data_IF_706909961514
#
_entry.id   IF_706909961514
#
_cell.length_a   1.000
_cell.length_b   1.000
_cell.length_c   1.000
_cell.angle_alpha   90.00
_cell.angle_beta   90.00
_cell.angle_gamma   90.00
#
_symmetry.space_group_name_H-M   'P 1'
#
loop_
_entity.id
_entity.type
_entity.pdbx_description
1 polymer ?
#
# COMPACT_ATOMS: atom_id res chain seq x y z
N UNK A 1 -22.21 74.35 -39.04
CA UNK A 1 -20.43 73.92 -38.62
C UNK A 1 -20.84 72.10 -38.10
N UNK A 2 -20.39 71.61 -38.92
CA UNK A 2 -20.15 69.79 -39.09
C UNK A 2 -19.02 69.83 -38.02
N UNK A 3 -19.76 69.40 -37.05
CA UNK A 3 -18.71 68.15 -35.93
C UNK A 3 -18.83 66.70 -35.91
N UNK A 4 -17.46 66.48 -36.34
CA UNK A 4 -16.68 65.16 -36.39
C UNK A 4 -17.20 64.20 -35.43
N UNK A 5 -17.07 62.92 -35.23
CA UNK A 5 -17.15 62.09 -33.93
C UNK A 5 -15.41 61.82 -33.75
N UNK A 6 -14.91 62.02 -33.12
CA UNK A 6 -13.70 61.19 -32.36
C UNK A 6 -13.94 59.89 -32.90
N UNK A 7 -13.32 58.87 -33.26
CA UNK A 7 -12.57 57.11 -32.89
C UNK A 7 -11.88 57.06 -32.10
N UNK A 8 -12.15 56.36 -31.05
CA UNK A 8 -10.75 56.49 -29.86
C UNK A 8 -10.56 54.60 -30.14
N UNK A 9 -9.85 54.27 -30.69
CA UNK A 9 -9.21 52.79 -31.05
C UNK A 9 -8.25 52.89 -29.58
N UNK A 10 -9.17 51.38 -28.98
CA UNK A 10 -8.76 50.64 -27.84
C UNK A 10 -7.44 49.55 -27.88
N UNK A 11 -6.58 49.91 -27.99
CA UNK A 11 -5.27 49.16 -28.13
C UNK A 11 -5.21 47.64 -26.86
N UNK A 12 -5.53 46.75 -27.45
CA UNK A 12 -5.51 45.55 -26.44
C UNK A 12 -4.86 44.71 -26.38
N UNK A 13 -3.55 44.78 -25.21
CA UNK A 13 -2.74 44.18 -24.78
C UNK A 13 -3.01 43.04 -24.49
N UNK A 14 -2.87 42.00 -24.86
CA UNK A 14 -2.82 40.25 -24.59
C UNK A 14 -1.56 40.23 -23.68
N UNK A 15 -2.27 40.14 -22.07
CA UNK A 15 -1.11 39.32 -21.43
C UNK A 15 -1.29 37.97 -21.74
N UNK A 16 -0.27 37.85 -22.43
CA UNK A 16 0.69 35.99 -23.03
C UNK A 16 0.22 35.55 -21.04
N UNK A 17 -0.06 34.76 -20.66
CA UNK A 17 -0.24 34.18 -19.10
C UNK A 17 1.17 32.70 -19.49
N UNK A 18 2.06 33.17 -19.05
CA UNK A 18 3.30 31.75 -18.74
C UNK A 18 2.76 30.73 -17.50
N UNK A 19 1.66 30.08 -18.14
CA UNK A 19 1.58 28.90 -16.92
C UNK A 19 2.81 28.16 -16.59
N UNK A 20 3.30 28.74 -15.53
CA UNK A 20 4.65 27.47 -14.96
C UNK A 20 4.04 26.55 -14.84
N UNK A 21 4.40 25.96 -15.40
CA UNK A 21 4.35 24.11 -14.94
C UNK A 21 4.85 23.73 -13.88
N UNK A 22 3.90 23.61 -12.88
CA UNK A 22 4.03 24.09 -11.31
C UNK A 22 4.68 22.22 -11.46
N UNK A 23 5.83 22.06 -10.60
CA UNK A 23 6.37 20.73 -10.53
C UNK A 23 5.10 19.90 -9.14
N UNK A 24 4.19 19.22 -10.06
CA UNK A 24 3.38 18.98 -9.06
C UNK A 24 4.07 17.61 -8.02
N UNK A 25 4.10 18.09 -6.80
CA UNK A 25 4.36 17.99 -5.51
C UNK A 25 4.32 16.24 -5.35
N UNK A 26 5.15 15.69 -5.85
CA UNK A 26 5.08 13.90 -5.60
C UNK A 26 4.65 13.80 -3.92
N UNK A 27 2.93 12.80 -3.88
CA UNK A 27 2.79 12.63 -2.96
C UNK A 27 3.40 11.40 -2.15
N UNK A 28 3.52 11.46 -1.45
CA UNK A 28 4.50 10.29 -0.40
C UNK A 28 3.79 9.67 0.26
N UNK A 29 3.46 8.16 0.40
CA UNK A 29 2.93 7.23 0.96
C UNK A 29 1.82 7.49 2.65
N UNK A 30 3.37 8.26 3.62
CA UNK A 30 3.15 8.68 4.28
C UNK A 30 2.83 9.96 4.61
N UNK A 31 2.59 10.97 5.47
CA UNK A 31 3.13 12.06 5.87
C UNK A 31 4.37 12.26 6.41
N UNK A 32 5.00 13.06 6.17
CA UNK A 32 6.31 12.86 6.42
C UNK A 32 6.15 13.69 7.85
N UNK A 33 5.24 14.90 8.45
CA UNK A 33 4.96 15.65 9.53
C UNK A 33 4.64 14.53 10.45
N UNK A 34 4.43 13.13 10.32
CA UNK A 34 3.46 12.51 11.16
C UNK A 34 4.47 10.90 11.40
N UNK A 35 5.26 11.03 10.77
CA UNK A 35 6.02 9.75 10.84
C UNK A 35 7.07 10.21 12.23
N UNK A 36 7.42 9.15 12.84
CA UNK A 36 8.29 9.08 14.00
C UNK A 36 9.70 8.38 13.91
N UNK A 37 9.69 7.45 12.85
CA UNK A 37 11.13 6.48 12.62
C UNK A 37 11.04 5.32 13.02
N UNK A 38 11.72 4.12 13.04
CA UNK A 38 11.89 2.98 13.44
C UNK A 38 12.23 2.87 14.71
N UNK A 39 12.85 3.72 15.51
CA UNK A 39 13.16 3.78 16.62
C UNK A 39 12.44 4.28 17.45
N UNK A 40 11.61 4.91 17.33
CA UNK A 40 9.95 4.91 18.20
C UNK A 40 9.58 3.53 18.73
N UNK A 41 9.42 3.13 17.67
CA UNK A 41 8.74 1.31 17.80
C UNK A 41 9.81 0.59 18.25
N UNK A 42 10.78 1.19 18.12
CA UNK A 42 12.05 -0.20 18.63
C UNK A 42 12.00 0.45 20.32
N UNK A 43 11.95 1.27 20.94
CA UNK A 43 11.90 1.24 22.18
C UNK A 43 11.04 0.11 22.91
N UNK A 44 9.87 -0.51 22.32
CA UNK A 44 8.75 -1.47 22.96
C UNK A 44 9.26 -2.55 22.13
N UNK A 45 9.52 -2.33 20.87
CA UNK A 45 8.74 -3.34 19.81
C UNK A 45 10.23 -4.36 19.27
N UNK A 46 11.54 -4.53 20.30
CA UNK A 46 12.80 -5.21 20.06
C UNK A 46 12.82 -6.33 18.69
N UNK A 47 11.76 -7.17 19.10
CA UNK A 47 12.03 -8.31 18.36
C UNK A 47 11.57 -8.21 16.97
N UNK A 48 10.37 -7.52 16.81
CA UNK A 48 10.07 -6.76 15.39
C UNK A 48 11.08 -6.01 14.99
N UNK A 49 11.84 -5.06 15.57
CA UNK A 49 12.66 -4.69 14.52
C UNK A 49 14.32 -5.30 14.55
N UNK A 50 14.18 -6.35 15.00
CA UNK A 50 15.30 -7.14 14.59
C UNK A 50 15.16 -7.89 13.77
N UNK A 51 13.81 -8.65 13.48
CA UNK A 51 13.91 -9.09 12.34
C UNK A 51 13.05 -8.41 11.17
N UNK A 52 12.87 -6.92 11.13
CA UNK A 52 12.74 -5.55 10.24
C UNK A 52 14.18 -5.72 9.43
N UNK A 53 15.13 -5.34 10.73
CA UNK A 53 16.30 -5.16 10.05
C UNK A 53 17.22 -6.45 9.40
N UNK A 54 16.57 -7.64 9.05
CA UNK A 54 17.15 -8.84 8.36
C UNK A 54 15.94 -8.74 7.11
N UNK A 55 15.39 -7.40 6.44
CA UNK A 55 14.28 -7.71 5.48
C UNK A 55 14.75 -6.98 4.50
N UNK A 56 14.38 -7.05 3.50
CA UNK A 56 14.47 -6.65 1.84
C UNK A 56 14.20 -5.14 2.13
N UNK A 57 12.80 -4.73 2.54
CA UNK A 57 12.29 -3.17 2.91
C UNK A 57 13.11 -3.01 4.23
N UNK A 58 14.23 -3.04 4.70
CA UNK A 58 15.01 -2.77 5.61
C UNK A 58 16.63 -2.23 4.28
N UNK A 59 16.49 -3.17 3.64
CA UNK A 59 17.97 -3.35 3.11
C UNK A 59 18.07 -2.38 1.87
N UNK A 60 16.41 -2.04 1.54
CA UNK A 60 16.00 -1.04 0.30
C UNK A 60 17.26 0.54 0.32
N UNK A 61 17.30 0.69 1.58
CA UNK A 61 17.28 2.67 2.08
C UNK A 61 18.95 2.25 1.36
N UNK A 62 19.83 1.08 0.95
CA UNK A 62 20.89 1.22 0.74
C UNK A 62 21.67 0.73 -0.12
N UNK A 63 20.57 -0.27 -1.00
CA UNK A 63 20.71 -1.46 -2.21
C UNK A 63 19.91 -0.56 -3.39
N UNK A 64 19.15 0.28 -3.19
CA UNK A 64 18.19 0.43 -4.26
C UNK A 64 19.01 1.86 -4.75
N UNK A 65 19.52 2.39 -4.16
CA UNK A 65 20.26 3.98 -4.92
C UNK A 65 21.26 2.91 -5.84
N UNK A 66 22.00 1.95 -5.33
CA UNK A 66 23.40 1.44 -5.80
C UNK A 66 22.76 0.30 -7.17
N UNK A 67 21.64 0.13 -7.12
CA UNK A 67 21.27 -1.33 -8.27
C UNK A 67 21.21 -0.57 -9.79
N UNK A 68 21.70 -1.42 -10.87
CA UNK A 68 21.75 -0.68 -11.99
C UNK A 68 20.52 -0.18 -12.57
N UNK A 69 19.47 -1.53 -12.36
CA UNK A 69 18.19 -1.18 -12.82
C UNK A 69 17.56 -0.03 -12.14
N UNK A 70 17.48 0.57 -11.24
CA UNK A 70 17.00 1.19 -10.67
C UNK A 70 17.61 2.46 -11.29
N UNK A 71 19.03 2.89 -11.79
CA UNK A 71 19.42 3.93 -11.74
C UNK A 71 19.12 3.95 -13.45
N UNK A 72 19.32 3.27 -13.94
CA UNK A 72 18.36 3.28 -15.36
C UNK A 72 17.20 3.87 -15.17
N UNK A 73 16.23 3.10 -14.39
CA UNK A 73 14.83 3.94 -14.43
C UNK A 73 14.95 5.57 -13.93
N UNK A 74 16.09 5.68 -13.47
CA UNK A 74 15.71 7.17 -12.62
C UNK A 74 16.36 7.71 -13.73
N UNK A 75 17.18 7.37 -14.79
CA UNK A 75 17.72 8.06 -15.94
C UNK A 75 16.79 9.19 -17.01
N UNK A 76 16.04 7.36 -17.07
CA UNK A 76 14.90 7.51 -17.90
C UNK A 76 13.74 8.91 -17.34
N UNK A 77 13.54 8.78 -15.97
CA UNK A 77 12.76 9.72 -15.33
C UNK A 77 13.47 11.22 -15.25
N UNK A 78 14.64 11.13 -15.85
CA UNK A 78 15.45 12.64 -15.34
C UNK A 78 15.56 12.64 -13.51
N UNK A 79 15.77 11.49 -13.04
CA UNK A 79 15.79 11.87 -11.73
C UNK A 79 17.43 11.95 -11.17
N UNK A 80 18.41 12.73 -10.97
CA UNK A 80 19.93 12.65 -10.44
C UNK A 80 20.08 11.84 -9.31
N UNK A 81 18.97 11.81 -8.38
CA UNK A 81 19.27 11.28 -7.18
C UNK A 81 17.78 10.93 -6.55
N UNK A 82 17.75 9.74 -6.21
CA UNK A 82 16.38 8.13 -6.13
C UNK A 82 16.14 8.62 -5.08
N UNK A 83 16.74 9.14 -3.63
CA UNK A 83 16.69 9.93 -2.44
C UNK A 83 16.26 11.77 -2.08
N UNK A 84 16.17 12.04 -3.47
CA UNK A 84 15.94 13.56 -3.53
C UNK A 84 14.31 13.76 -4.09
N UNK A 85 13.06 13.80 -3.59
CA UNK A 85 12.19 14.64 -4.43
C UNK A 85 11.48 13.91 -5.63
N UNK A 86 11.55 12.44 -5.50
CA UNK A 86 11.15 11.31 -6.51
C UNK A 86 9.84 10.38 -6.17
N UNK A 87 9.78 9.96 -7.46
CA UNK A 87 8.49 8.91 -7.25
C UNK A 87 8.76 7.75 -6.62
N UNK A 88 10.38 7.49 -6.37
CA UNK A 88 11.05 6.19 -5.40
C UNK A 88 10.83 6.26 -4.17
N UNK A 89 10.68 7.93 -3.65
CA UNK A 89 10.12 7.61 -2.28
C UNK A 89 9.00 7.28 -1.77
N UNK A 90 7.75 7.39 -2.49
CA UNK A 90 6.81 6.96 -2.25
C UNK A 90 6.48 5.64 -2.17
N UNK A 91 7.53 4.35 -2.36
CA UNK A 91 7.01 2.86 -2.11
C UNK A 91 8.75 1.72 -2.11
N UNK A 92 9.64 2.93 -1.63
CA UNK A 92 11.40 2.14 -1.15
C UNK A 92 11.54 2.91 -0.31
N UNK A 93 11.39 3.92 0.49
CA UNK A 93 11.75 4.71 1.40
C UNK A 93 10.83 5.09 2.54
N UNK A 94 10.42 4.67 4.02
CA UNK A 94 10.05 6.06 4.82
C UNK A 94 10.66 7.38 4.94
N UNK A 95 10.14 8.37 4.67
CA UNK A 95 10.46 9.75 5.18
C UNK A 95 9.86 10.47 5.87
N UNK A 96 10.65 11.43 6.98
CA UNK A 96 9.88 12.45 8.34
C UNK A 96 10.70 13.82 7.79
N UNK A 97 9.97 14.30 8.25
CA UNK A 97 10.70 15.89 8.71
C UNK A 97 11.83 16.30 9.37
N UNK A 98 12.90 16.73 8.34
CA UNK A 98 14.10 16.70 9.20
C UNK A 98 14.10 18.26 8.64
N UNK A 99 14.81 19.10 9.91
CA UNK A 99 14.87 20.40 9.51
C UNK A 99 14.18 20.79 8.25
N UNK A 100 12.95 20.69 8.47
CA UNK A 100 11.98 21.72 8.18
C UNK A 100 12.06 20.95 6.73
N UNK A 101 12.28 19.51 6.23
CA UNK A 101 12.68 19.41 4.97
C UNK A 101 11.90 18.01 5.18
N UNK A 102 11.14 17.27 4.08
CA UNK A 102 11.26 16.09 3.94
C UNK A 102 12.12 15.10 3.45
N UNK A 103 12.78 14.01 4.17
CA UNK A 103 13.87 13.40 3.71
C UNK A 103 13.26 11.91 4.08
N UNK A 104 14.36 11.07 3.34
CA UNK A 104 14.01 9.67 3.75
C UNK A 104 14.80 8.94 4.82
N UNK A 105 14.40 8.92 5.74
CA UNK A 105 14.98 8.40 7.08
C UNK A 105 15.39 7.06 7.23
N UNK A 106 14.85 5.97 6.62
CA UNK A 106 15.12 4.55 6.61
C UNK A 106 13.99 3.77 5.05
N UNK A 107 14.96 2.69 5.04
CA UNK A 107 13.65 2.11 4.22
C UNK A 107 12.46 1.96 4.42
N UNK A 108 11.80 0.73 3.78
CA UNK A 108 10.30 0.20 4.27
C UNK A 108 10.27 0.25 5.94
N UNK A 109 9.83 0.74 6.91
CA UNK A 109 9.43 0.98 7.78
C UNK A 109 8.09 0.39 8.69
N UNK A 110 8.29 0.18 10.31
CA UNK A 110 6.78 -0.25 10.56
C UNK A 110 6.09 0.25 10.11
N UNK A 111 6.12 1.86 10.15
CA UNK A 111 4.99 2.72 9.60
C UNK A 111 4.90 2.80 8.30
N UNK A 112 5.11 2.47 7.31
CA UNK A 112 4.73 2.01 6.14
C UNK A 112 3.43 0.59 6.29
N UNK A 113 2.88 -0.40 7.44
CA UNK A 113 2.57 -0.97 7.39
C UNK A 113 1.36 -0.82 8.43
N UNK A 114 1.95 0.17 9.50
CA UNK A 114 0.78 0.38 11.02
C UNK A 114 0.83 1.76 10.61
N UNK A 115 0.71 2.64 9.47
CA UNK A 115 0.49 3.86 9.31
C UNK A 115 1.36 5.17 10.53
N UNK A 116 1.17 5.93 10.16
CA UNK A 116 2.85 7.20 10.70
C UNK A 116 1.84 7.37 12.03
N UNK A 117 3.39 7.54 13.10
CA UNK A 117 3.05 6.96 14.37
C UNK A 117 2.65 8.42 15.06
N UNK A 118 3.26 9.45 14.46
CA UNK A 118 2.66 10.60 15.69
C UNK A 118 1.77 10.66 16.84
N UNK A 119 0.21 10.62 16.07
CA UNK A 119 -0.60 10.36 16.54
C UNK A 119 -1.21 9.38 17.45
N UNK A 120 -1.29 8.30 17.52
CA UNK A 120 -1.16 7.01 17.57
C UNK A 120 0.04 6.07 18.17
N UNK A 121 1.14 6.77 18.83
CA UNK A 121 2.18 5.38 19.44
C UNK A 121 1.92 6.15 21.30
N UNK A 122 1.80 7.51 21.33
CA UNK A 122 1.49 7.97 23.07
C UNK A 122 0.19 6.90 23.22
N UNK A 123 -0.69 6.97 22.44
CA UNK A 123 -2.31 6.64 22.68
C UNK A 123 -1.77 4.94 23.08
N UNK A 124 -1.29 4.02 21.90
CA UNK A 124 -0.97 2.60 21.77
C UNK A 124 -0.08 2.30 23.19
N UNK A 125 0.72 3.30 23.74
CA UNK A 125 1.62 2.69 24.81
C UNK A 125 1.02 3.23 26.12
N UNK A 126 -0.18 3.95 26.40
CA UNK A 126 -0.38 4.02 27.41
C UNK A 126 -1.63 2.44 28.05
N UNK A 127 -0.81 1.97 29.23
CA UNK A 127 -2.04 1.02 29.70
C UNK A 127 -2.83 1.49 30.68
N UNK A 128 -3.17 2.83 31.09
CA UNK A 128 -4.08 3.54 32.15
C UNK A 128 -3.51 3.38 33.63
N UNK A 129 -2.31 3.54 33.41
CA UNK A 129 -1.29 3.95 34.59
C UNK A 129 -0.27 4.07 34.61
N UNK A 130 0.75 4.51 35.67
CA UNK A 130 2.11 4.37 35.98
C UNK A 130 2.00 3.13 36.37
N UNK A 131 3.12 1.74 35.90
CA UNK A 131 3.47 0.98 36.39
C UNK A 131 2.28 -0.37 35.68
N UNK A 132 1.44 0.23 34.86
CA UNK A 132 0.72 -0.53 33.86
C UNK A 132 1.06 -1.50 33.01
N UNK A 133 0.84 -2.40 32.64
CA UNK A 133 1.34 -3.11 31.37
C UNK A 133 0.76 -3.38 30.89
N UNK A 134 1.05 -4.30 29.62
CA UNK A 134 0.10 -5.21 28.70
C UNK A 134 -0.34 -6.72 28.93
N UNK A 135 0.38 -6.70 30.13
CA UNK A 135 -0.04 -8.21 31.10
C UNK A 135 -1.34 -7.48 32.38
N UNK A 136 -1.71 -6.68 33.02
CA UNK A 136 -2.16 -6.35 33.96
C UNK A 136 -3.03 -5.13 33.62
N UNK A 137 -3.54 -5.00 32.07
CA UNK A 137 -3.93 -3.84 31.88
C UNK A 137 -5.88 -4.15 31.70
N UNK A 138 -6.18 -3.36 32.64
CA UNK A 138 -8.09 -3.38 32.25
C UNK A 138 -8.50 -4.01 30.82
N UNK A 139 -9.28 -4.52 30.86
CA UNK A 139 -10.44 -4.89 29.54
C UNK A 139 -10.99 -3.63 28.97
N UNK A 140 -11.61 -3.06 30.01
CA UNK A 140 -12.34 -1.68 29.64
C UNK A 140 -11.72 -0.89 29.23
N UNK A 141 -10.55 -0.58 29.78
CA UNK A 141 -8.72 0.38 29.09
C UNK A 141 -8.52 -0.24 27.59
N UNK A 142 -8.36 -1.73 27.55
CA UNK A 142 -7.35 -1.63 26.52
C UNK A 142 -8.42 -2.06 24.99
N UNK A 143 -10.07 -2.17 25.55
CA UNK A 143 -10.85 -1.79 24.01
C UNK A 143 -11.18 -0.32 23.95
N UNK A 144 -10.93 0.76 24.59
CA UNK A 144 -10.94 1.90 24.33
C UNK A 144 -9.99 2.27 23.78
N UNK A 145 -8.54 2.40 24.10
CA UNK A 145 -7.22 2.28 24.09
C UNK A 145 -7.29 1.96 21.96
N UNK A 146 -7.36 0.33 22.06
CA UNK A 146 -7.16 0.31 20.51
C UNK A 146 -8.30 0.82 19.87
N UNK A 147 -9.85 1.37 19.52
CA UNK A 147 -10.56 2.19 19.36
C UNK A 147 -10.01 3.51 19.36
N UNK A 148 -9.10 4.38 19.89
CA UNK A 148 -8.61 5.39 19.95
C UNK A 148 -7.41 5.63 19.64
N UNK A 149 -6.51 4.63 19.33
CA UNK A 149 -5.39 4.35 18.51
C UNK A 149 -5.43 3.82 17.39
N UNK A 150 -7.26 3.09 16.61
CA UNK A 150 -7.03 3.36 15.78
C UNK A 150 -7.84 4.31 14.76
N UNK A 151 -8.67 5.21 15.80
CA UNK A 151 -9.33 6.30 15.14
C UNK A 151 -7.88 7.49 15.23
N UNK A 152 -6.98 6.98 15.19
CA UNK A 152 -5.80 8.38 15.34
C UNK A 152 -4.89 7.68 14.03
N UNK A 153 -5.29 6.58 13.72
CA UNK A 153 -4.42 6.40 12.31
C UNK A 153 -3.69 4.90 12.31
N UNK A 154 -3.75 4.20 13.51
CA UNK A 154 -2.79 3.09 13.72
C UNK A 154 -3.38 1.83 13.04
N UNK A 155 -3.07 1.14 12.24
CA UNK A 155 -3.47 -0.04 11.64
C UNK A 155 -2.82 -1.08 12.25
N UNK A 156 -3.96 -1.94 12.90
CA UNK A 156 -3.28 -2.88 13.49
C UNK A 156 -3.60 -4.07 13.14
N UNK A 157 -2.09 -5.33 13.39
CA UNK A 157 -1.62 -6.65 12.51
C UNK A 157 -3.17 -7.24 12.56
N UNK A 158 -4.24 -7.35 13.66
CA UNK A 158 -5.46 -8.35 13.33
C UNK A 158 -6.09 -7.55 12.08
N UNK A 159 -6.15 -6.55 11.61
CA UNK A 159 -6.46 -5.96 10.45
C UNK A 159 -5.65 -6.34 9.44
N UNK A 160 -6.54 -7.58 8.94
CA UNK A 160 -5.66 -8.30 7.77
C UNK A 160 -5.63 -7.43 6.31
N UNK A 161 -7.05 -6.75 6.59
CA UNK A 161 -6.85 -6.07 5.05
C UNK A 161 -6.90 -5.11 4.85
N UNK A 162 -6.58 -3.88 6.26
CA UNK A 162 -5.84 -2.77 6.08
C UNK A 162 -4.35 -3.09 6.11
N UNK A 163 -3.74 -4.19 6.83
CA UNK A 163 -2.15 -4.42 6.76
C UNK A 163 -1.61 -4.70 5.48
N UNK A 164 -2.61 -5.43 4.48
CA UNK A 164 -2.46 -6.01 3.46
C UNK A 164 -2.24 -5.19 2.65
N UNK A 165 -3.23 -3.69 2.32
CA UNK A 165 -3.58 -2.60 1.49
C UNK A 165 -2.63 -1.91 1.54
N UNK A 166 -2.13 -1.84 2.43
CA UNK A 166 -0.42 -1.14 2.92
C UNK A 166 0.74 -2.17 1.85
N UNK A 167 0.07 -3.16 2.13
CA UNK A 167 1.65 -3.21 0.67
C UNK A 167 1.12 -3.97 -0.52
N UNK A 168 0.03 -3.54 -0.86
CA UNK A 168 -0.34 -3.47 -2.25
C UNK A 168 -0.44 -1.77 -2.86
N UNK A 169 -0.40 -1.16 -2.24
CA UNK A 169 -0.30 0.16 -2.03
C UNK A 169 1.23 0.31 -3.07
N UNK A 170 1.87 -0.20 -2.33
CA UNK A 170 3.90 0.10 -3.45
C UNK A 170 3.93 -1.28 -4.17
N UNK A 171 3.11 -2.41 -4.07
CA UNK A 171 3.67 -3.48 -5.19
C UNK A 171 2.54 -3.67 -5.95
N UNK A 172 1.33 -2.80 -6.23
CA UNK A 172 0.97 -2.81 -7.51
C UNK A 172 1.49 -1.91 -8.47
N UNK A 173 2.14 -1.38 -7.91
CA UNK A 173 2.85 0.24 -8.75
C UNK A 173 1.58 0.63 -9.17
N UNK A 174 1.09 1.55 -8.61
CA UNK A 174 -0.19 2.69 -9.49
C UNK A 174 0.46 3.64 -10.01
N UNK A 175 1.26 3.65 -10.64
CA UNK A 175 2.13 4.83 -11.57
C UNK A 175 2.37 4.90 -12.58
N UNK A 176 1.38 5.11 -13.54
CA UNK A 176 1.46 4.77 -15.32
C UNK A 176 2.78 5.57 -15.58
N UNK A 177 3.16 6.69 -15.58
CA UNK A 177 4.28 7.04 -15.54
C UNK A 177 5.70 6.37 -15.72
N UNK A 178 5.82 5.91 -14.28
CA UNK A 178 7.22 5.58 -13.84
C UNK A 178 7.30 4.49 -15.01
N UNK A 179 6.09 3.48 -15.08
CA UNK A 179 6.30 1.78 -15.97
C UNK A 179 6.51 2.45 -17.49
N UNK A 180 6.02 3.27 -17.71
CA UNK A 180 5.40 3.71 -19.29
C UNK A 180 7.20 4.18 -20.03
N UNK A 181 7.30 5.60 -18.82
CA UNK A 181 9.13 6.41 -19.40
C UNK A 181 9.87 5.27 -18.60
N UNK A 182 9.80 5.41 -16.96
CA UNK A 182 10.85 4.91 -16.61
C UNK A 182 11.23 3.46 -16.99
N UNK A 183 10.82 2.64 -17.40
CA UNK A 183 10.55 1.17 -17.61
C UNK A 183 10.55 0.14 -16.62
N UNK A 184 9.91 0.57 -15.33
CA UNK A 184 9.50 0.43 -14.00
C UNK A 184 8.25 -1.35 -14.37
N UNK A 185 8.80 -2.00 -13.76
CA UNK A 185 7.71 -3.15 -13.81
C UNK A 185 6.35 -2.92 -13.02
N UNK A 186 5.26 -2.86 -14.06
CA UNK A 186 3.96 -2.69 -13.57
C UNK A 186 3.62 -3.91 -12.39
N UNK A 187 3.67 -3.41 -11.04
CA UNK A 187 3.41 -4.37 -9.86
C UNK A 187 4.53 -5.72 -9.92
N UNK A 188 4.57 -6.04 -8.73
CA UNK A 188 5.23 -7.11 -8.55
C UNK A 188 4.76 -8.37 -8.48
N UNK A 189 5.48 -9.65 -8.04
CA UNK A 189 5.21 -11.10 -8.29
C UNK A 189 4.73 -11.59 -6.57
N UNK A 190 4.58 -9.95 -6.13
CA UNK A 190 3.79 -10.19 -4.63
C UNK A 190 2.81 -11.16 -4.61
N UNK A 191 2.79 -12.29 -3.70
CA UNK A 191 1.55 -12.90 -3.42
C UNK A 191 2.12 -12.74 -1.67
N UNK A 192 0.62 -12.39 -0.93
CA UNK A 192 0.74 -11.77 0.54
C UNK A 192 1.71 -13.60 1.76
N UNK A 193 0.93 -14.15 1.70
CA UNK A 193 1.26 -15.30 2.19
C UNK A 193 2.92 -15.50 2.27
N UNK A 194 3.40 -15.70 0.60
CA UNK A 194 4.58 -16.15 0.61
C UNK A 194 5.65 -14.84 0.71
N UNK A 195 4.70 -13.47 0.75
CA UNK A 195 6.11 -12.52 1.06
C UNK A 195 6.31 -12.49 2.60
N UNK A 196 4.92 -12.04 3.15
CA UNK A 196 4.95 -11.85 4.73
C UNK A 196 5.62 -13.09 5.49
N UNK A 197 5.69 -14.43 5.39
CA UNK A 197 5.95 -15.23 5.96
C UNK A 197 7.11 -15.45 6.17
N UNK A 198 8.07 -14.94 4.87
CA UNK A 198 9.50 -14.66 4.58
C UNK A 198 10.28 -14.20 5.71
N UNK A 199 9.70 -13.61 5.84
CA UNK A 199 10.82 -12.18 6.92
C UNK A 199 9.65 -11.36 8.13
N UNK A 200 9.30 -10.53 8.12
CA UNK A 200 8.85 -9.46 9.12
C UNK A 200 7.64 -10.64 9.34
N UNK A 201 7.33 -11.72 10.11
CA UNK A 201 6.14 -12.28 10.87
C UNK A 201 4.65 -12.10 11.30
N UNK A 202 5.28 -11.51 11.93
CA UNK A 202 4.74 -10.13 12.96
C UNK A 202 3.82 -11.52 14.18
N UNK A 203 4.88 -12.81 14.68
CA UNK A 203 4.14 -13.76 15.34
C UNK A 203 5.11 -13.63 16.62
N UNK A 204 5.68 -11.97 17.09
CA UNK A 204 6.78 -12.23 18.00
C UNK A 204 6.00 -11.75 19.88
N UNK A 205 4.63 -12.02 19.62
CA UNK A 205 3.60 -11.16 20.58
C UNK A 205 3.86 -12.05 22.08
N UNK A 206 4.30 -13.23 22.29
CA UNK A 206 3.98 -14.58 22.92
C UNK A 206 5.28 -14.78 23.15
N UNK A 207 5.55 -15.63 22.01
CA UNK A 207 6.93 -16.16 22.39
C UNK A 207 8.84 -15.61 22.03
N UNK A 208 8.29 -14.41 21.56
CA UNK A 208 9.82 -13.18 21.20
C UNK A 208 10.18 -13.80 19.64
N UNK A 209 9.66 -14.95 19.15
CA UNK A 209 9.96 -15.40 18.01
C UNK A 209 9.56 -14.98 16.76
N UNK A 210 9.87 -15.27 15.48
CA UNK A 210 9.38 -14.63 14.36
C UNK A 210 8.54 -16.03 13.68
N UNK A 211 7.76 -16.26 14.37
CA UNK A 211 7.15 -17.65 13.88
C UNK A 211 6.17 -17.62 12.79
N UNK A 212 6.24 -18.71 12.24
CA UNK A 212 5.17 -18.95 10.96
C UNK A 212 3.64 -18.23 11.80
N UNK A 213 2.69 -17.88 11.13
CA UNK A 213 1.50 -17.68 11.83
C UNK A 213 0.67 -19.23 11.38
N UNK A 214 -0.43 -19.38 12.51
CA UNK A 214 -1.21 -20.52 12.36
C UNK A 214 -2.16 -20.71 10.88
N UNK A 215 -2.10 -21.90 10.47
CA UNK A 215 -2.33 -22.38 9.40
C UNK A 215 -4.18 -21.50 8.94
N UNK A 216 -5.25 -21.00 9.92
CA UNK A 216 -6.35 -20.31 9.62
C UNK A 216 -6.06 -18.46 9.42
N UNK A 217 -5.00 -18.10 10.08
CA UNK A 217 -4.54 -17.04 9.48
C UNK A 217 -4.17 -17.24 8.54
N UNK A 218 -2.98 -17.98 7.69
CA UNK A 218 -2.40 -18.12 6.73
C UNK A 218 -3.15 -18.14 5.44
N UNK A 219 -4.72 -19.02 5.47
CA UNK A 219 -6.19 -19.18 4.99
C UNK A 219 -6.14 -17.63 4.80
N UNK A 220 -6.68 -16.70 5.48
CA UNK A 220 -7.33 -15.37 5.20
C UNK A 220 -6.29 -13.93 5.10
N UNK A 221 -4.91 -14.09 5.22
CA UNK A 221 -4.25 -13.94 4.38
C UNK A 221 -3.93 -13.74 3.30
N UNK A 222 -3.91 -15.32 2.82
CA UNK A 222 -3.74 -15.80 1.39
C UNK A 222 -5.21 -15.19 0.56
N UNK A 223 -6.68 -15.34 1.06
CA UNK A 223 -7.77 -14.65 0.66
C UNK A 223 -8.16 -13.31 0.52
N UNK A 224 -7.36 -12.71 2.01
CA UNK A 224 -7.47 -10.83 1.53
C UNK A 224 -6.47 -10.71 0.51
N UNK A 225 -4.90 -11.46 0.58
CA UNK A 225 -4.05 -11.15 -0.64
C UNK A 225 -4.61 -11.06 -1.56
N UNK A 226 -5.16 -11.97 -2.25
CA UNK A 226 -6.23 -12.39 -3.79
C UNK A 226 -6.86 -11.68 -4.07
N UNK A 227 -7.71 -10.52 -3.26
CA UNK A 227 -8.85 -9.66 -3.26
C UNK A 227 -8.03 -8.30 -3.30
N UNK A 228 -7.46 -7.96 -2.63
CA UNK A 228 -6.61 -6.76 -2.98
C UNK A 228 -5.57 -6.68 -4.09
N UNK A 229 -4.82 -7.85 -4.80
CA UNK A 229 -4.28 -7.76 -6.10
C UNK A 229 -5.31 -7.97 -6.95
N UNK A 230 -6.98 -8.48 -7.35
CA UNK A 230 -7.90 -8.18 -8.03
C UNK A 230 -8.45 -6.26 -7.47
N UNK A 231 -8.29 -5.66 -6.68
CA UNK A 231 -9.02 -4.56 -6.53
C UNK A 231 -7.84 -3.85 -6.94
N UNK A 232 -6.36 -3.69 -6.65
CA UNK A 232 -5.36 -2.88 -7.03
C UNK A 232 -5.34 -2.97 -8.75
N UNK A 233 -5.55 -4.05 -8.93
CA UNK A 233 -5.28 -4.15 -11.09
C UNK A 233 -6.58 -3.74 -11.38
N UNK A 234 -7.68 -3.52 -10.97
CA UNK A 234 -9.03 -3.09 -11.68
C UNK A 234 -8.37 -1.21 -11.19
N UNK A 235 -8.25 -1.13 -10.18
CA UNK A 235 -7.91 0.30 -10.11
C UNK A 235 -6.70 0.78 -10.99
N UNK A 236 -5.54 -0.57 -11.14
CA UNK A 236 -4.58 0.34 -11.98
C UNK A 236 -4.94 0.50 -13.25
N UNK A 237 -5.86 -0.65 -13.74
CA UNK A 237 -6.55 -0.22 -15.09
C UNK A 237 -7.32 1.18 -14.99
N UNK A 238 -8.08 1.21 -13.88
CA UNK A 238 -8.73 2.07 -14.17
C UNK A 238 -8.29 4.07 -14.35
N UNK A 239 -7.19 3.81 -14.24
CA UNK A 239 -6.32 5.02 -14.18
C UNK A 239 -5.51 5.40 -15.22
N UNK A 240 -5.61 4.25 -15.87
CA UNK A 240 -4.50 4.06 -17.44
C UNK A 240 -4.70 4.99 -17.95
N UNK A 241 -4.42 5.82 -18.90
CA UNK A 241 -4.55 6.87 -19.61
C UNK A 241 -4.32 6.46 -20.96
N UNK A 242 -3.38 5.74 -21.40
CA UNK A 242 -3.42 5.42 -22.72
C UNK A 242 -2.65 3.72 -22.75
N UNK A 243 -2.83 3.02 -23.99
CA UNK A 243 -2.84 1.67 -24.45
C UNK A 243 -1.04 1.37 -24.49
N UNK A 244 -0.75 1.58 -23.15
CA UNK A 244 0.86 1.20 -23.18
C UNK A 244 0.78 0.15 -22.14
N UNK A 245 1.99 -0.40 -21.74
CA UNK A 245 2.93 -1.19 -20.95
C UNK A 245 2.16 -1.55 -19.62
N UNK A 246 2.10 -0.03 -18.79
CA UNK A 246 0.78 -0.23 -17.65
C UNK A 246 -0.34 -0.72 -18.01
N UNK A 247 -0.72 0.41 -19.08
CA UNK A 247 -2.77 -0.26 -18.80
C UNK A 247 -2.89 -2.15 -19.55
N UNK A 248 -1.73 -2.32 -20.05
CA UNK A 248 -1.48 -3.65 -20.73
C UNK A 248 -1.48 -5.00 -19.60
N UNK A 249 0.11 -4.09 -18.92
CA UNK A 249 0.18 -5.68 -17.78
C UNK A 249 -0.98 -5.26 -16.44
N UNK A 250 -1.41 -3.80 -16.30
CA UNK A 250 -2.75 -4.30 -15.34
C UNK A 250 -3.97 -5.21 -15.63
N UNK A 251 -4.36 -5.01 -17.37
CA UNK A 251 -5.35 -5.13 -17.62
C UNK A 251 -5.08 -6.84 -17.65
N UNK A 252 -4.03 -7.64 -17.88
CA UNK A 252 -3.53 -8.87 -17.40
C UNK A 252 -3.23 -9.34 -16.44
N UNK A 253 -2.80 -8.55 -15.25
CA UNK A 253 -3.04 -8.75 -14.03
C UNK A 253 -4.72 -8.78 -13.36
N UNK A 254 -5.57 -7.88 -13.66
CA UNK A 254 -7.16 -8.31 -13.24
C UNK A 254 -7.73 -9.08 -13.85
N UNK A 255 -7.44 -9.63 -14.90
CA UNK A 255 -8.02 -11.17 -15.95
C UNK A 255 -7.48 -11.88 -14.81
N UNK A 256 -5.93 -12.05 -14.75
CA UNK A 256 -5.24 -13.19 -13.51
C UNK A 256 -6.16 -12.84 -12.33
N UNK A 257 -6.22 -12.22 -11.62
CA UNK A 257 -6.76 -12.33 -10.73
C UNK A 257 -8.18 -12.47 -10.31
N UNK A 258 -9.30 -11.93 -11.20
CA UNK A 258 -10.64 -12.31 -11.22
C UNK A 258 -10.74 -13.87 -11.75
N UNK A 259 -10.01 -14.53 -12.46
CA UNK A 259 -9.70 -16.09 -12.75
C UNK A 259 -9.57 -17.19 -11.35
N UNK A 260 -8.53 -16.43 -10.69
CA UNK A 260 -8.11 -16.88 -9.36
C UNK A 260 -9.19 -16.79 -7.96
N UNK A 261 -9.79 -16.05 -7.65
CA UNK A 261 -11.00 -15.70 -6.98
C UNK A 261 -12.26 -16.50 -7.46
N UNK A 262 -12.50 -16.59 -9.03
CA UNK A 262 -13.55 -17.76 -9.26
C UNK A 262 -12.71 -18.91 -9.04
N UNK A 263 -11.72 -19.00 -9.07
CA UNK A 263 -11.12 -20.75 -8.43
C UNK A 263 -11.15 -20.75 -7.37
N UNK A 264 -11.00 -19.84 -6.07
CA UNK A 264 -10.82 -20.31 -4.64
C UNK A 264 -12.62 -20.24 -4.36
N UNK A 265 -13.80 -19.52 -5.26
CA UNK A 265 -14.87 -19.56 -4.43
C UNK A 265 -15.58 -21.27 -5.32
N UNK A 266 -14.82 -21.86 -5.66
CA UNK A 266 -14.90 -23.36 -6.09
C UNK A 266 -14.08 -24.75 -4.64
N UNK A 267 -13.46 -23.71 -4.13
CA UNK A 267 -12.77 -24.87 -3.04
C UNK A 267 -13.57 -24.08 -1.56
N UNK A 268 -14.06 -23.06 -1.38
CA UNK A 268 -14.61 -23.02 0.22
C UNK A 268 -15.31 -22.01 -0.38
N UNK A 269 -16.72 -22.58 0.44
CA UNK A 269 -18.18 -21.98 0.67
C UNK A 269 -17.32 -19.87 1.04
N UNK A 270 -17.85 -19.32 0.33
CA UNK A 270 -17.59 -17.44 1.08
C UNK A 270 -18.21 -17.21 -0.12
N UNK A 271 -19.90 -16.06 0.00
CA UNK A 271 -20.49 -15.69 -0.81
C UNK A 271 -19.86 -13.86 -1.58
N UNK A 272 -19.21 -14.05 -0.68
CA UNK A 272 -18.34 -12.72 -1.09
C UNK A 272 -17.06 -12.81 -2.02
N UNK A 273 -16.89 -13.98 -2.10
CA UNK A 273 -15.85 -14.36 -3.72
C UNK A 273 -16.69 -14.46 -5.00
N UNK A 274 -18.09 -14.92 -4.26
CA UNK A 274 -18.99 -15.03 -5.71
C UNK A 274 -19.15 -13.43 -6.24
N UNK A 275 -19.68 -12.20 -4.97
CA UNK A 275 -19.84 -11.00 -5.83
C UNK A 275 -18.83 -10.21 -5.67
N UNK A 276 -17.18 -10.33 -5.47
CA UNK A 276 -16.07 -9.77 -5.89
C UNK A 276 -15.99 -10.14 -7.47
N UNK A 277 -15.93 -11.66 -7.96
CA UNK A 277 -16.34 -12.35 -9.49
C UNK A 277 -16.80 -11.65 -10.12
N UNK A 278 -18.24 -11.54 -9.84
CA UNK A 278 -19.26 -10.69 -10.29
C UNK A 278 -19.04 -9.15 -10.88
N UNK A 279 -18.94 -8.56 -9.33
CA UNK A 279 -18.44 -7.18 -9.71
C UNK A 279 -16.89 -6.56 -10.50
N UNK A 280 -16.08 -8.06 -10.72
CA UNK A 280 -14.57 -8.05 -11.69
C UNK A 280 -15.54 -8.12 -13.20
N UNK A 281 -16.52 -9.02 -13.31
CA UNK A 281 -16.96 -9.52 -14.51
C UNK A 281 -17.53 -8.32 -15.66
N UNK A 282 -18.42 -7.55 -14.21
CA UNK A 282 -19.19 -6.76 -14.88
C UNK A 282 -18.95 -5.35 -16.05
N UNK A 283 -17.04 -5.26 -15.23
CA UNK A 283 -16.00 -4.02 -16.13
C UNK A 283 -15.45 -4.69 -16.85
N UNK A 284 -15.57 -3.81 -18.22
CA UNK A 284 -14.69 -3.98 -19.22
C UNK A 284 -13.24 -4.12 -18.74
N UNK A 285 -12.20 -4.49 -18.86
CA UNK A 285 -10.93 -3.89 -19.19
C UNK A 285 -10.54 -3.44 -19.92
N UNK A 286 -10.73 -2.28 -20.09
CA UNK A 286 -10.16 -1.18 -21.12
C UNK A 286 -10.33 0.10 -20.82
N UNK A 287 -9.43 1.39 -21.47
CA UNK A 287 -9.48 2.44 -21.02
C UNK A 287 -10.35 2.95 -21.13
N UNK A 288 -10.53 4.43 -20.72
CA UNK A 288 -11.79 5.24 -20.81
C UNK A 288 -13.16 4.80 -20.02
N UNK A 289 -13.10 3.95 -19.08
CA UNK A 289 -13.71 3.28 -18.18
C UNK A 289 -13.61 3.52 -16.97
N UNK A 290 -13.06 4.37 -16.47
CA UNK A 290 -12.73 4.54 -14.71
C UNK A 290 -13.74 4.53 -14.15
N UNK A 291 -14.93 4.60 -14.01
CA UNK A 291 -16.00 5.12 -13.16
C UNK A 291 -16.31 3.00 -13.16
N UNK A 292 -16.39 2.91 -13.84
CA UNK A 292 -17.04 1.18 -13.73
C UNK A 292 -16.00 0.43 -12.74
N UNK A 293 -15.22 0.54 -13.22
CA UNK A 293 -13.26 0.05 -12.77
C UNK A 293 -13.23 0.43 -11.52
N UNK A 294 -13.36 1.35 -11.18
CA UNK A 294 -13.28 1.72 -9.50
C UNK A 294 -14.68 1.46 -8.73
N UNK A 295 -15.94 1.57 -9.37
CA UNK A 295 -17.21 0.98 -8.74
C UNK A 295 -16.59 -0.93 -8.66
N UNK A 296 -16.03 -1.10 -9.51
CA UNK A 296 -15.90 -2.66 -9.16
C UNK A 296 -14.57 -2.80 -8.21
N UNK A 297 -13.39 -2.10 -8.19
CA UNK A 297 -13.18 -2.04 -7.17
C UNK A 297 -12.90 -1.81 -6.05
N UNK A 298 -14.39 -1.03 -5.52
CA UNK A 298 -14.84 -0.48 -4.43
C UNK A 298 -15.72 -1.54 -4.06
N UNK A 299 -16.49 -2.07 -4.81
CA UNK A 299 -17.22 -3.70 -4.65
C UNK A 299 -16.15 -4.55 -3.75
N UNK A 300 -15.18 -5.27 -5.00
CA UNK A 300 -14.19 -5.71 -4.11
C UNK A 300 -13.37 -5.42 -3.11
N UNK A 301 -13.41 -4.01 -2.56
CA UNK A 301 -12.82 -4.05 -1.55
C UNK A 301 -13.62 -4.08 -0.31
N UNK A 302 -14.90 -4.09 -0.34
CA UNK A 302 -15.96 -4.11 0.41
C UNK A 302 -16.16 -5.23 1.05
N UNK A 303 -16.03 -6.21 0.16
CA UNK A 303 -16.11 -7.94 -0.06
C UNK A 303 -15.09 -8.70 0.80
N UNK A 304 -14.04 -7.51 0.69
CA UNK A 304 -12.69 -8.27 1.35
C UNK A 304 -12.55 -7.70 2.70
N UNK A 305 -12.98 -6.97 2.87
CA UNK A 305 -13.24 -6.17 4.23
C UNK A 305 -14.31 -7.02 4.69
N UNK A 306 -15.08 -7.58 4.56
CA UNK A 306 -16.45 -8.26 4.95
C UNK A 306 -15.90 -9.70 5.43
N UNK A 307 -14.85 -10.24 3.99
CA UNK A 307 -14.42 -11.54 4.72
C UNK A 307 -13.10 -11.62 5.75
N UNK A 308 -12.67 -10.32 5.86
CA UNK A 308 -11.44 -10.19 7.13
C UNK A 308 -11.95 -10.18 8.38
N UNK A 309 -13.55 -9.66 8.47
CA UNK A 309 -14.37 -9.17 9.62
C UNK A 309 -15.05 -10.60 9.86
N UNK A 310 -15.64 -11.59 8.99
CA UNK A 310 -16.68 -12.34 9.12
C UNK A 310 -15.99 -13.55 9.49
N UNK A 311 -14.85 -13.71 9.15
CA UNK A 311 -14.13 -15.36 9.15
C UNK A 311 -12.24 -15.00 9.51
N UNK A 312 -12.32 -16.48 10.11
CA UNK A 312 -10.90 -16.46 10.51
C UNK A 312 -10.30 -17.49 10.26
N UNK A 313 -10.73 -18.05 9.00
CA UNK A 313 -9.88 -19.07 8.11
C UNK A 313 -10.09 -20.36 9.00
N UNK A 314 -10.79 -20.68 9.73
CA UNK A 314 -11.02 -21.88 10.48
C UNK A 314 -11.64 -23.16 9.33
N UNK A 315 -12.84 -22.60 8.73
CA UNK A 315 -13.30 -23.11 8.12
C UNK A 315 -13.16 -23.41 6.71
N UNK A 316 -12.15 -23.09 6.13
CA UNK A 316 -11.60 -22.63 4.95
C UNK A 316 -10.29 -23.90 4.47
N UNK A 317 -10.41 -25.17 5.28
CA UNK A 317 -9.33 -26.09 4.52
C UNK A 317 -9.21 -26.59 3.20
N UNK A 318 -10.30 -26.38 2.25
CA UNK A 318 -10.16 -26.47 0.87
C UNK A 318 -9.39 -25.48 0.40
N UNK A 319 -8.27 -24.64 0.99
CA UNK A 319 -7.82 -24.07 0.85
C UNK A 319 -5.80 -24.22 0.63
N UNK A 320 -5.85 -25.23 1.18
CA UNK A 320 -4.41 -26.22 2.10
C UNK A 320 -3.43 -26.25 0.52
N UNK A 321 -4.06 -26.95 -0.43
CA UNK A 321 -3.57 -27.26 -1.34
C UNK A 321 -2.81 -26.31 -2.31
N UNK A 322 -3.36 -24.90 -2.02
CA UNK A 322 -3.32 -23.91 -3.10
C UNK A 322 -2.53 -22.12 -2.43
N UNK A 323 -2.50 -22.88 -1.00
CA UNK A 323 -1.18 -22.49 -0.28
C UNK A 323 0.17 -22.30 -0.58
N UNK A 324 1.03 -21.05 -0.68
CA UNK A 324 2.10 -20.84 -0.92
C UNK A 324 3.11 -22.08 0.15
N UNK A 325 3.03 -23.11 0.18
CA UNK A 325 4.37 -23.74 0.99
C UNK A 325 5.71 -23.28 1.59
N UNK A 326 6.26 -23.25 2.21
CA UNK A 326 7.49 -23.03 3.31
C UNK A 326 8.75 -22.40 2.17
N UNK A 327 8.95 -23.75 1.44
CA UNK A 327 9.98 -23.55 0.29
C UNK A 327 9.61 -22.43 -0.55
N UNK A 328 8.42 -21.74 -0.93
CA UNK A 328 8.24 -20.32 -1.06
C UNK A 328 8.44 -19.15 -0.55
N UNK A 329 8.32 -19.26 0.88
CA UNK A 329 8.83 -18.20 1.56
C UNK A 329 10.04 -17.48 0.83
N UNK A 330 9.70 -16.13 0.49
CA UNK A 330 10.95 -15.57 -0.32
C UNK A 330 11.27 -13.50 0.37
N UNK A 331 10.43 -13.54 1.54
CA UNK A 331 11.05 -12.05 2.07
C UNK A 331 10.57 -11.09 1.17
N UNK A 332 9.99 -9.67 1.49
CA UNK A 332 9.60 -8.88 0.94
C UNK A 332 10.15 -7.44 1.41
#
# INVERSE_FOLDING_TARGET
>A
MKSRPLAIALALFGLIFWATAGAQAQQLHLDPAKVMGPDACGECHKSSVTAWKGSHHFSTFKSLPRAKEARAIADKMGVKRIKAGSACLSCHFTSAMVKGKAKPIAGITCESCHGAGKDWIKVHSDFGGKGVKAENEAAAHKTERYAKSEAAGMTRPRDIYQVAKNCYGCHSVPNEKLVNVGGHTAGSKMELVAWSQGEVRHNVWYSKENRVSPIERLRMMYLVGRALDLEYALRGVAKATKKADYAVKMAKRAKKARKRIKAIGKLIDAPELTAMYKAAKSAKLKLNNEAKLTAAAEEVARQAQALAKNYDGSTFGGLDKVLPAAKKYKGG
#
